data_IF_178921660541
#
_entry.id   IF_178921660541
#
_cell.length_a   1.000
_cell.length_b   1.000
_cell.length_c   1.000
_cell.angle_alpha   90.00
_cell.angle_beta   90.00
_cell.angle_gamma   90.00
#
_symmetry.space_group_name_H-M   'P 1'
#
loop_
_entity.id
_entity.type
_entity.pdbx_description
1 polymer ?
#
# COMPACT_ATOMS: atom_id res chain seq x y z
N UNK A 1 -0.32 -79.93 -40.27
CA UNK A 1 -0.40 -79.64 -38.93
C UNK A 1 -0.85 -78.39 -38.75
N UNK A 2 -1.96 -76.73 -38.61
CA UNK A 2 -2.36 -75.86 -38.89
C UNK A 2 -2.53 -75.61 -37.13
N UNK A 3 -1.21 -74.65 -36.81
CA UNK A 3 -1.25 -74.36 -35.54
C UNK A 3 -2.13 -72.58 -35.35
N UNK A 4 -2.83 -72.55 -34.33
CA UNK A 4 -3.69 -71.81 -34.23
C UNK A 4 -3.21 -70.54 -33.71
N UNK A 5 -3.34 -68.89 -34.16
CA UNK A 5 -2.47 -67.91 -33.20
C UNK A 5 -3.33 -68.02 -31.65
N UNK A 6 -2.60 -67.52 -30.85
CA UNK A 6 -2.93 -67.36 -29.45
C UNK A 6 -3.34 -65.63 -29.33
N UNK A 7 -5.03 -65.85 -28.68
CA UNK A 7 -5.70 -64.29 -28.81
C UNK A 7 -4.91 -63.58 -27.53
N UNK A 8 -4.31 -62.57 -27.81
CA UNK A 8 -3.94 -61.60 -27.10
C UNK A 8 -4.62 -60.90 -26.63
N UNK A 9 -5.34 -60.96 -25.13
CA UNK A 9 -6.45 -60.29 -24.14
C UNK A 9 -5.76 -59.05 -23.70
N UNK A 10 -5.83 -58.12 -24.31
CA UNK A 10 -5.63 -56.35 -23.81
C UNK A 10 -7.16 -55.96 -22.70
N UNK A 11 -5.98 -56.00 -21.85
CA UNK A 11 -6.96 -55.63 -20.47
C UNK A 11 -6.95 -54.01 -20.88
N UNK A 12 -7.82 -53.36 -20.29
CA UNK A 12 -8.66 -51.88 -19.98
C UNK A 12 -7.67 -51.21 -19.05
N UNK A 13 -6.81 -50.45 -19.39
CA UNK A 13 -6.50 -49.49 -17.76
C UNK A 13 -7.62 -48.73 -17.70
N UNK A 14 -8.34 -49.20 -16.51
CA UNK A 14 -9.50 -48.07 -15.47
C UNK A 14 -9.06 -46.53 -16.32
N UNK A 15 -9.46 -46.04 -16.30
CA UNK A 15 -9.14 -44.23 -15.70
C UNK A 15 -9.78 -44.43 -14.60
N UNK A 16 -9.47 -43.62 -13.76
CA UNK A 16 -9.55 -43.33 -12.34
C UNK A 16 -10.56 -41.73 -12.64
N UNK A 17 -11.66 -41.60 -12.72
CA UNK A 17 -12.15 -40.19 -12.43
C UNK A 17 -11.92 -39.37 -11.67
N UNK A 18 -11.01 -37.92 -11.76
CA UNK A 18 -11.35 -36.71 -11.37
C UNK A 18 -12.09 -36.21 -10.24
N UNK A 19 -12.25 -36.90 -8.95
CA UNK A 19 -12.84 -36.10 -7.71
C UNK A 19 -13.40 -34.44 -7.88
N UNK A 20 -14.25 -34.57 -8.38
CA UNK A 20 -14.90 -32.76 -8.44
C UNK A 20 -14.85 -32.57 -7.20
N UNK A 21 -14.01 -31.74 -6.78
CA UNK A 21 -14.15 -31.12 -4.94
C UNK A 21 -15.05 -29.84 -5.23
N UNK A 22 -16.59 -29.84 -4.53
CA UNK A 22 -16.99 -29.14 -4.39
C UNK A 22 -16.32 -27.98 -3.34
N UNK A 23 -16.56 -26.42 -3.89
CA UNK A 23 -16.27 -25.57 -2.82
C UNK A 23 -17.53 -25.46 -1.52
N UNK A 24 -17.47 -25.19 -0.74
CA UNK A 24 -18.25 -24.61 0.95
C UNK A 24 -19.03 -23.76 0.46
N UNK A 25 -20.28 -23.44 0.27
CA UNK A 25 -21.34 -21.93 -0.02
C UNK A 25 -21.00 -21.36 1.08
N UNK A 26 -21.07 -20.01 0.76
CA UNK A 26 -20.90 -19.16 2.01
C UNK A 26 -22.11 -18.70 2.48
N UNK A 27 -22.22 -18.85 3.08
CA UNK A 27 -23.97 -18.24 3.61
C UNK A 27 -23.51 -17.10 4.34
N UNK A 28 -24.11 -15.82 3.82
CA UNK A 28 -24.45 -14.64 3.99
C UNK A 28 -25.05 -14.42 5.75
N UNK A 29 -24.45 -13.63 6.77
CA UNK A 29 -24.67 -13.53 7.95
C UNK A 29 -25.86 -12.23 8.08
N UNK A 30 -26.86 -12.42 9.16
CA UNK A 30 -27.98 -11.73 8.91
C UNK A 30 -27.88 -10.02 9.38
N UNK A 31 -27.99 -9.46 7.77
CA UNK A 31 -28.18 -7.84 8.08
C UNK A 31 -28.91 -6.87 8.93
N UNK A 32 -28.16 -6.67 10.36
CA UNK A 32 -28.81 -5.39 11.40
C UNK A 32 -27.48 -4.50 11.38
N UNK A 33 -28.54 -3.28 10.81
CA UNK A 33 -27.40 -2.07 10.85
C UNK A 33 -28.77 -1.15 10.50
N UNK A 34 -29.04 -0.56 11.40
CA UNK A 34 -29.64 0.79 11.46
C UNK A 34 -29.08 1.71 10.97
N UNK A 35 -29.74 2.70 9.74
CA UNK A 35 -29.02 3.47 9.20
C UNK A 35 -28.70 4.72 10.51
N UNK A 36 -27.86 5.23 10.71
CA UNK A 36 -27.50 6.51 12.25
C UNK A 36 -27.23 7.80 10.61
N UNK A 37 -28.65 8.45 10.59
CA UNK A 37 -28.33 9.72 9.91
C UNK A 37 -27.72 10.72 10.74
N UNK A 38 -26.37 11.71 10.30
CA UNK A 38 -25.62 12.34 11.18
C UNK A 38 -26.61 13.79 10.70
N UNK A 39 -26.90 14.24 11.47
CA UNK A 39 -27.88 15.74 11.23
C UNK A 39 -26.72 16.85 11.57
N UNK A 40 -26.47 17.38 10.09
CA UNK A 40 -25.48 18.35 10.04
C UNK A 40 -26.03 19.82 10.44
N UNK A 41 -25.42 20.31 11.59
CA UNK A 41 -26.00 21.24 12.08
C UNK A 41 -24.96 22.77 11.85
N UNK A 42 -25.17 22.89 10.58
CA UNK A 42 -24.80 24.28 9.91
C UNK A 42 -25.33 25.28 10.89
N UNK A 43 -24.13 25.94 11.77
CA UNK A 43 -24.28 27.47 12.66
C UNK A 43 -24.03 28.41 11.67
N UNK A 44 -24.31 29.06 11.07
CA UNK A 44 -24.11 30.60 10.24
C UNK A 44 -24.12 31.52 11.44
N UNK A 45 -22.79 32.14 11.64
CA UNK A 45 -22.21 33.12 12.44
C UNK A 45 -22.87 34.35 10.95
N UNK A 46 -23.71 35.18 11.39
CA UNK A 46 -23.99 36.46 10.63
C UNK A 46 -22.81 37.54 11.41
N UNK A 47 -22.32 37.76 10.86
CA UNK A 47 -20.87 38.69 11.17
C UNK A 47 -21.41 40.26 10.44
N UNK A 48 -21.88 41.19 11.10
CA UNK A 48 -22.63 42.03 11.02
C UNK A 48 -21.49 43.03 9.92
N UNK A 49 -22.14 44.06 8.96
CA UNK A 49 -21.62 44.97 7.63
C UNK A 49 -21.61 45.82 8.17
N UNK A 50 -20.33 46.53 9.14
CA UNK A 50 -19.89 47.53 9.22
C UNK A 50 -19.09 48.78 7.74
N UNK A 51 -20.00 49.47 7.73
CA UNK A 51 -20.13 50.84 6.95
C UNK A 51 -18.77 51.46 6.99
N UNK A 52 -18.03 51.52 5.54
CA UNK A 52 -16.98 51.73 5.34
C UNK A 52 -17.34 52.97 4.64
N UNK A 53 -16.85 54.38 6.20
CA UNK A 53 -16.84 55.52 5.17
C UNK A 53 -16.22 55.83 4.15
N UNK A 54 -16.62 56.42 3.62
CA UNK A 54 -15.80 57.34 1.86
C UNK A 54 -14.88 58.45 2.43
N UNK A 55 -13.65 58.30 2.31
CA UNK A 55 -13.29 59.29 2.65
C UNK A 55 -11.50 59.25 1.48
N UNK A 56 -11.27 59.93 0.14
CA UNK A 56 -10.71 60.51 -0.08
C UNK A 56 -10.66 61.84 -1.00
N UNK A 57 -9.07 62.63 -0.18
CA UNK A 57 -9.06 63.61 -1.15
C UNK A 57 -7.74 63.66 -0.98
N UNK A 58 -6.28 63.42 -1.82
CA UNK A 58 -5.24 63.79 -2.30
C UNK A 58 -4.69 64.33 -1.70
N UNK A 59 -3.31 64.12 -0.67
CA UNK A 59 -2.43 65.41 -0.42
C UNK A 59 -1.12 64.23 -0.31
N UNK A 60 -0.29 64.08 -1.13
CA UNK A 60 1.34 64.04 -0.84
C UNK A 60 1.66 63.17 0.81
N UNK A 61 2.67 62.20 0.24
CA UNK A 61 3.45 61.72 0.52
C UNK A 61 4.08 60.57 0.16
N UNK A 62 5.33 60.10 -0.77
CA UNK A 62 5.65 59.01 -0.80
C UNK A 62 6.44 57.86 0.10
N UNK A 63 5.91 56.62 0.53
CA UNK A 63 6.36 55.62 1.26
C UNK A 63 6.44 54.44 0.32
N UNK A 64 7.65 53.15 0.64
CA UNK A 64 7.44 52.58 -0.12
C UNK A 64 6.85 51.54 0.98
N UNK A 65 5.46 50.60 0.88
CA UNK A 65 4.83 49.94 2.05
C UNK A 65 4.76 48.87 1.30
N UNK A 66 5.32 47.40 2.08
CA UNK A 66 5.37 46.41 1.70
C UNK A 66 3.67 45.72 2.12
N UNK A 67 2.82 45.06 1.18
CA UNK A 67 2.03 44.16 1.54
C UNK A 67 2.42 42.63 1.27
N UNK A 68 3.66 42.20 2.10
CA UNK A 68 3.23 40.68 2.32
C UNK A 68 2.55 40.25 3.27
N UNK A 69 1.24 39.87 2.03
CA UNK A 69 0.08 39.20 2.18
C UNK A 69 0.51 37.75 3.47
N UNK A 70 0.36 37.81 4.57
CA UNK A 70 0.82 36.45 5.49
C UNK A 70 -0.44 35.30 4.98
N UNK A 71 0.21 34.54 4.01
CA UNK A 71 -0.43 33.33 3.54
C UNK A 71 -0.08 32.52 5.01
N UNK A 72 -1.00 32.20 5.35
CA UNK A 72 -0.63 31.13 6.54
C UNK A 72 -0.49 30.28 5.92
N UNK A 73 0.28 29.68 5.37
CA UNK A 73 0.82 28.02 5.53
C UNK A 73 0.78 27.29 6.80
N UNK A 74 -0.38 26.83 6.64
CA UNK A 74 -0.67 25.50 7.55
C UNK A 74 0.35 24.57 7.39
N UNK A 75 1.41 25.03 8.33
CA UNK A 75 2.60 23.90 7.86
C UNK A 75 2.18 22.89 8.80
N UNK A 76 1.68 21.61 7.34
CA UNK A 76 0.91 20.68 7.80
C UNK A 76 2.17 19.92 9.08
N UNK A 77 2.69 19.40 10.40
CA UNK A 77 3.75 19.09 10.38
C UNK A 77 4.11 17.59 9.94
N UNK A 78 5.70 17.90 10.09
CA UNK A 78 5.77 16.59 9.58
C UNK A 78 5.79 15.17 9.65
N UNK A 79 4.78 15.05 8.97
CA UNK A 79 4.84 13.48 9.59
C UNK A 79 5.96 12.79 9.82
N UNK A 80 6.20 11.79 11.16
CA UNK A 80 7.69 11.12 11.27
C UNK A 80 7.99 9.76 10.22
N UNK A 81 9.28 10.26 9.89
CA UNK A 81 9.69 8.99 8.79
C UNK A 81 9.36 8.06 9.30
N UNK A 82 9.05 6.63 8.50
CA UNK A 82 8.79 5.24 8.62
C UNK A 82 10.58 4.69 8.29
N UNK A 83 10.42 3.59 9.23
CA UNK A 83 11.36 2.68 9.04
C UNK A 83 11.17 1.15 8.44
N UNK A 84 12.39 0.99 7.42
CA UNK A 84 12.14 -0.22 6.58
C UNK A 84 12.61 -1.40 6.79
N UNK A 85 12.77 -2.24 6.85
CA UNK A 85 13.57 -3.62 7.07
C UNK A 85 12.97 -4.68 6.12
N UNK A 86 13.69 -6.30 6.55
CA UNK A 86 13.63 -7.11 5.74
C UNK A 86 13.42 -8.42 6.87
N UNK A 87 12.93 -9.40 7.08
CA UNK A 87 13.11 -10.45 7.72
C UNK A 87 13.08 -11.31 6.32
N UNK A 88 14.51 -12.80 6.62
CA UNK A 88 14.86 -13.24 7.61
C UNK A 88 16.08 -12.00 7.64
N UNK A 89 16.21 -11.01 6.45
CA UNK A 89 17.52 -10.43 6.29
C UNK A 89 17.40 -10.06 5.01
N UNK A 90 18.31 -8.54 4.10
CA UNK A 90 18.54 -8.04 2.89
C UNK A 90 19.11 -9.03 2.17
N UNK A 91 19.35 -10.01 2.29
CA UNK A 91 20.43 -11.01 1.26
C UNK A 91 19.58 -12.49 1.39
N UNK A 92 19.15 -12.70 0.51
CA UNK A 92 17.89 -13.77 0.18
C UNK A 92 18.30 -14.95 -0.87
N UNK A 93 18.38 -16.13 -0.85
CA UNK A 93 19.20 -16.92 -1.88
C UNK A 93 17.94 -17.27 -2.95
N UNK A 94 18.00 -17.33 -3.96
CA UNK A 94 17.48 -17.42 -5.12
C UNK A 94 15.83 -18.38 -4.48
N UNK A 95 14.54 -17.71 -5.15
CA UNK A 95 13.45 -18.73 -4.83
C UNK A 95 13.07 -18.79 -3.46
N UNK A 96 13.70 -18.15 -2.28
CA UNK A 96 13.10 -18.33 -0.73
C UNK A 96 12.32 -16.86 -0.89
N UNK A 97 12.14 -17.06 0.22
CA UNK A 97 10.52 -16.07 0.21
C UNK A 97 11.73 -15.16 1.24
N UNK A 98 10.85 -13.96 1.54
CA UNK A 98 11.24 -12.66 1.88
C UNK A 98 10.21 -11.61 2.39
N UNK A 99 10.07 -11.69 3.78
CA UNK A 99 9.19 -10.32 3.78
C UNK A 99 9.75 -8.78 4.25
N UNK A 100 8.79 -7.87 3.30
CA UNK A 100 9.57 -6.49 3.66
C UNK A 100 8.67 -5.43 4.32
N UNK A 101 8.99 -5.31 6.09
CA UNK A 101 8.62 -4.95 6.73
C UNK A 101 8.56 -3.75 6.51
N UNK A 102 7.53 -2.24 6.53
CA UNK A 102 7.40 -0.84 6.77
C UNK A 102 6.38 -0.84 8.57
N UNK A 103 7.28 0.09 9.09
CA UNK A 103 7.11 0.65 10.01
C UNK A 103 6.52 2.27 10.03
N UNK A 104 5.48 2.96 10.62
CA UNK A 104 4.90 4.12 10.47
C UNK A 104 4.16 4.70 12.09
N UNK A 105 3.48 5.07 11.64
CA UNK A 105 2.80 5.81 13.37
C UNK A 105 1.17 4.88 13.54
N UNK A 106 1.15 4.67 14.27
CA UNK A 106 -0.51 4.65 14.42
C UNK A 106 -1.99 4.95 14.02
N UNK A 107 -1.37 5.87 13.11
CA UNK A 107 -2.60 6.68 12.18
C UNK A 107 -2.27 6.32 10.69
N UNK A 108 -1.65 5.98 10.86
CA UNK A 108 -1.28 4.95 9.23
C UNK A 108 -2.82 4.16 8.61
N UNK A 109 -2.87 4.79 7.82
CA UNK A 109 -4.30 4.24 6.72
C UNK A 109 -3.62 3.46 6.12
N UNK A 110 -2.45 3.27 4.64
CA UNK A 110 -2.18 3.20 3.65
C UNK A 110 -0.60 3.40 3.42
N UNK A 111 -0.07 2.11 3.18
CA UNK A 111 1.62 1.95 3.22
C UNK A 111 1.86 1.56 1.61
N UNK A 112 2.57 2.24 1.42
CA UNK A 112 3.36 1.87 -0.01
C UNK A 112 4.31 1.57 -0.05
N UNK A 113 5.34 0.31 -0.96
CA UNK A 113 6.50 0.73 -1.27
C UNK A 113 6.80 0.53 -2.32
N UNK A 114 7.77 0.85 -2.74
CA UNK A 114 8.48 1.05 -3.91
C UNK A 114 10.15 0.56 -3.97
N UNK A 115 10.38 0.01 -5.30
CA UNK A 115 11.52 -0.24 -5.90
C UNK A 115 11.91 0.87 -6.76
N UNK A 116 13.16 1.70 -6.35
CA UNK A 116 13.78 2.69 -7.19
C UNK A 116 14.45 1.89 -8.29
N UNK A 117 14.37 2.72 -9.30
CA UNK A 117 14.46 3.04 -10.86
C UNK A 117 13.06 2.46 -11.19
N UNK A 118 11.93 1.73 -10.96
CA UNK A 118 10.75 1.37 -11.35
C UNK A 118 9.96 2.71 -11.30
N UNK A 119 9.05 2.68 -12.65
CA UNK A 119 7.72 3.94 -12.65
C UNK A 119 6.73 3.21 -11.40
N UNK A 120 6.43 1.80 -11.69
CA UNK A 120 5.57 1.66 -11.01
C UNK A 120 5.47 1.22 -9.32
N UNK A 121 4.85 1.56 -8.43
CA UNK A 121 4.48 1.03 -7.32
C UNK A 121 4.77 -0.60 -6.83
N UNK A 122 5.73 -0.81 -6.27
CA UNK A 122 5.80 -2.34 -6.11
C UNK A 122 4.51 -3.03 -5.72
N UNK A 123 4.15 -2.45 -4.12
CA UNK A 123 2.88 -3.00 -3.53
C UNK A 123 2.38 -1.92 -2.45
N UNK A 124 0.93 -2.09 -2.12
CA UNK A 124 -0.03 -0.87 -1.33
C UNK A 124 -0.22 -2.14 -0.62
N UNK A 125 -0.49 -1.64 0.65
CA UNK A 125 -1.40 -2.27 2.12
C UNK A 125 -2.00 -1.33 2.50
N UNK A 126 -3.35 -1.89 2.40
CA UNK A 126 -4.08 -1.04 3.11
C UNK A 126 -4.84 -1.89 4.73
N UNK A 127 -4.22 -1.54 5.73
CA UNK A 127 -5.06 -2.17 6.94
C UNK A 127 -6.35 -1.61 6.93
N UNK A 128 -7.64 -2.96 7.75
CA UNK A 128 -8.63 -2.72 7.55
C UNK A 128 -8.93 -1.72 9.19
N UNK A 129 -7.80 -1.60 10.33
CA UNK A 129 -7.83 -0.83 11.09
C UNK A 129 -6.51 -0.12 10.87
N UNK A 130 -6.21 1.32 11.44
CA UNK A 130 -5.11 2.13 11.53
C UNK A 130 -3.86 1.14 12.14
N UNK A 131 -3.24 0.69 11.65
CA UNK A 131 -1.99 0.45 12.07
C UNK A 131 -0.60 0.96 11.73
N UNK A 132 0.06 0.16 13.22
CA UNK A 132 1.69 0.97 13.03
C UNK A 132 2.48 0.72 11.75
N UNK A 133 2.68 -0.79 11.08
CA UNK A 133 3.02 -1.83 10.67
C UNK A 133 2.59 -1.98 9.54
N UNK A 134 2.78 -2.22 8.07
CA UNK A 134 2.40 -3.22 7.17
C UNK A 134 3.90 -4.30 6.51
N UNK A 135 3.50 -5.17 5.74
CA UNK A 135 3.96 -6.41 5.53
C UNK A 135 3.94 -6.46 3.96
N UNK A 136 5.03 -6.42 3.32
CA UNK A 136 5.33 -6.92 1.62
C UNK A 136 5.91 -8.04 1.26
N UNK A 137 5.18 -9.45 0.82
CA UNK A 137 5.96 -10.36 0.61
C UNK A 137 6.75 -11.17 -0.70
N UNK A 138 7.42 -11.06 -0.73
CA UNK A 138 7.58 -11.61 -2.23
C UNK A 138 8.35 -13.29 -1.86
N UNK A 139 7.57 -13.74 -2.31
CA UNK A 139 7.17 -15.25 -2.29
C UNK A 139 8.38 -16.28 -2.69
N UNK A 140 9.13 -15.79 -3.57
CA UNK A 140 9.69 -16.40 -4.53
C UNK A 140 10.97 -15.54 -5.13
N UNK A 141 12.30 -15.20 -4.20
CA UNK A 141 13.19 -13.90 -4.83
C UNK A 141 13.77 -14.40 -6.09
N UNK A 142 14.11 -13.58 -7.06
CA UNK A 142 14.87 -13.62 -8.21
C UNK A 142 15.13 -11.86 -8.46
N UNK A 143 15.86 -12.08 -9.20
CA UNK A 143 16.99 -11.21 -10.06
C UNK A 143 15.92 -10.04 -10.06
N UNK A 144 15.12 -10.46 -10.45
CA UNK A 144 13.72 -8.79 -10.63
C UNK A 144 13.94 -8.22 -9.14
N UNK A 145 13.61 -8.86 -8.70
CA UNK A 145 13.29 -8.64 -6.77
C UNK A 145 14.62 -7.68 -6.67
N UNK A 146 15.66 -7.69 -6.90
CA UNK A 146 16.95 -7.34 -6.44
C UNK A 146 16.74 -5.71 -6.80
N UNK A 147 17.16 -4.78 -5.72
CA UNK A 147 17.43 -3.49 -5.78
C UNK A 147 16.77 -2.58 -4.03
N UNK A 148 16.75 -1.54 -4.55
CA UNK A 148 16.66 -0.49 -3.54
C UNK A 148 14.90 -0.21 -3.28
N UNK A 149 15.28 -0.60 -2.14
CA UNK A 149 13.18 -0.74 -1.43
C UNK A 149 13.54 1.02 -0.50
N UNK A 150 11.84 1.45 -0.93
CA UNK A 150 11.74 2.67 0.37
C UNK A 150 10.03 2.43 0.23
N UNK A 151 9.47 2.80 1.55
CA UNK A 151 8.21 3.08 1.86
C UNK A 151 7.91 4.03 2.33
N UNK A 152 6.93 4.18 2.27
CA UNK A 152 6.14 5.42 2.98
C UNK A 152 4.62 5.23 3.14
N UNK A 153 3.95 5.86 4.26
CA UNK A 153 2.81 6.12 4.08
C UNK A 153 1.81 7.09 4.43
N UNK A 154 0.52 6.93 4.24
CA UNK A 154 -0.28 7.88 4.41
C UNK A 154 -1.24 7.83 5.64
N UNK A 155 -1.73 8.71 6.21
CA UNK A 155 -2.83 9.61 7.17
C UNK A 155 -3.64 10.50 7.03
N UNK A 156 -4.22 10.63 8.34
CA UNK A 156 -5.85 11.70 8.29
C UNK A 156 -5.18 12.75 7.96
N UNK A 157 -3.80 13.07 8.03
CA UNK A 157 -2.87 14.54 7.98
C UNK A 157 -1.98 15.12 6.83
N UNK A 158 -1.97 13.67 5.93
CA UNK A 158 -0.80 13.78 5.17
C UNK A 158 0.35 12.78 4.76
N UNK A 159 1.08 13.13 3.67
CA UNK A 159 1.90 11.70 3.46
C UNK A 159 3.20 11.91 4.38
N UNK A 160 3.64 10.94 4.53
CA UNK A 160 4.77 10.65 5.70
C UNK A 160 6.04 10.83 4.37
N UNK A 161 7.27 11.14 4.66
CA UNK A 161 8.60 11.27 3.74
C UNK A 161 8.74 10.15 3.47
N UNK A 162 9.53 9.64 2.46
CA UNK A 162 10.23 8.28 2.42
C UNK A 162 11.26 7.55 3.30
N UNK A 163 10.91 6.30 4.08
CA UNK A 163 11.98 6.04 4.48
C UNK A 163 13.29 6.08 3.86
N UNK A 164 14.15 5.21 4.88
CA UNK A 164 15.87 4.39 4.23
C UNK A 164 15.83 3.59 3.42
N UNK A 165 16.76 3.62 2.19
CA UNK A 165 16.53 2.57 1.41
C UNK A 165 16.60 1.17 2.51
N UNK A 166 16.08 0.35 1.57
CA UNK A 166 16.46 -1.17 1.93
C UNK A 166 17.07 -2.06 0.98
N UNK A 167 18.30 -1.92 0.79
CA UNK A 167 19.01 -2.87 -0.57
C UNK A 167 18.69 -4.38 -0.16
N UNK A 168 18.09 -4.46 -1.03
CA UNK A 168 17.19 -6.29 -1.15
C UNK A 168 18.71 -6.92 -2.29
N UNK A 169 19.38 -8.26 -2.12
CA UNK A 169 20.47 -9.10 -2.51
C UNK A 169 19.55 -9.86 -2.73
N UNK A 170 20.17 -10.88 -3.64
CA UNK A 170 20.31 -12.57 -3.39
C UNK A 170 21.86 -12.72 -3.53
N UNK A 171 21.59 -13.63 -2.73
CA UNK A 171 22.81 -14.62 -2.57
C UNK A 171 22.88 -15.72 -3.50
N UNK A 172 23.99 -15.68 -4.14
CA UNK A 172 24.76 -17.05 -4.65
C UNK A 172 24.33 -17.60 -4.21
N UNK A 173 23.79 -18.88 -4.44
CA UNK A 173 23.96 -20.45 -4.52
C UNK A 173 22.86 -20.71 -6.06
N UNK A 174 23.15 -20.99 -6.89
CA UNK A 174 22.69 -21.46 -8.12
C UNK A 174 22.56 -23.22 -7.59
N UNK A 175 21.53 -23.32 -7.14
CA UNK A 175 21.22 -24.77 -6.82
C UNK A 175 21.12 -25.69 -8.34
N UNK A 176 22.58 -25.75 -8.54
CA UNK A 176 22.72 -26.79 -9.53
C UNK A 176 22.38 -28.38 -9.78
N UNK A 177 21.01 -28.42 -10.43
CA UNK A 177 20.56 -29.61 -10.40
C UNK A 177 19.68 -30.35 -9.28
N UNK A 178 17.79 -30.20 -10.59
CA UNK A 178 17.98 -31.66 -10.47
C UNK A 178 16.89 -31.63 -11.53
#
# INVERSE_FOLDING_TARGET
MTGKPASLRTHPVGLRAEGTVSPPSAQPGPQGGGAMTPTLTALLCLGEIEEGSAGESLTGTSLPGLSVGVRTQVQAGTLPKPTIWAEPGSVIPWGRPVTIWCQGTLGAQEFRLHKEGSLARWDTQRPLEPGDKATFSISYMTEHNTGRYRCYYHSLTGRSQDSDALVLRMSGEELAGQ
#
